data_IF_391599768586
#
_entry.id   IF_391599768586
#
_cell.length_a   1.000
_cell.length_b   1.000
_cell.length_c   1.000
_cell.angle_alpha   90.00
_cell.angle_beta   90.00
_cell.angle_gamma   90.00
#
_symmetry.space_group_name_H-M   'P 1'
#
loop_
_entity.id
_entity.type
_entity.pdbx_description
1 polymer ?
#
# COMPACT_ATOMS: atom_id res chain seq x y z
N UNK A 1 -7.08 6.28 42.63
CA UNK A 1 -5.19 6.91 42.27
C UNK A 1 -5.54 7.11 40.42
N UNK A 2 -5.88 8.60 40.69
CA UNK A 2 -6.29 9.40 39.09
C UNK A 2 -5.93 10.85 39.71
N UNK A 3 -5.09 10.99 40.04
CA UNK A 3 -4.28 12.66 40.64
C UNK A 3 -3.12 13.17 40.14
N UNK A 4 -2.25 12.58 39.67
CA UNK A 4 -1.17 12.62 39.18
C UNK A 4 -1.27 13.36 37.88
N UNK A 5 -1.56 12.75 36.45
CA UNK A 5 -1.72 13.23 35.75
C UNK A 5 -1.92 14.73 35.22
N UNK A 6 -2.22 16.03 36.00
CA UNK A 6 -3.22 17.07 35.08
C UNK A 6 -1.93 18.00 35.63
N UNK A 7 -0.95 17.95 36.00
CA UNK A 7 -0.19 19.46 36.76
C UNK A 7 0.98 19.67 35.66
N UNK A 8 1.08 18.86 34.89
CA UNK A 8 2.48 18.76 33.60
C UNK A 8 1.56 19.97 32.28
N UNK A 9 0.70 19.97 32.04
CA UNK A 9 0.42 20.70 30.69
C UNK A 9 -0.18 22.53 31.19
N UNK A 10 0.12 22.83 32.03
CA UNK A 10 -0.65 23.97 32.30
C UNK A 10 0.42 25.35 32.25
N UNK A 11 1.37 24.86 32.60
CA UNK A 11 3.03 25.09 32.49
C UNK A 11 3.02 26.15 31.48
N UNK A 12 2.34 25.55 30.00
CA UNK A 12 3.06 26.07 28.56
C UNK A 12 2.20 27.17 28.53
N UNK A 13 1.23 27.91 28.88
CA UNK A 13 0.37 28.98 28.38
C UNK A 13 0.69 30.38 29.37
N UNK A 14 2.06 30.21 29.18
CA UNK A 14 2.20 32.01 29.81
C UNK A 14 2.67 32.89 28.80
N UNK A 15 2.74 33.80 28.55
CA UNK A 15 3.04 34.59 27.36
C UNK A 15 4.38 35.54 27.75
N UNK A 16 5.58 34.47 28.37
CA UNK A 16 6.82 35.30 28.77
C UNK A 16 7.78 34.16 28.09
N UNK A 17 8.05 34.08 26.45
CA UNK A 17 8.71 33.22 25.70
C UNK A 17 9.56 33.18 25.44
N UNK A 18 10.15 32.46 26.28
CA UNK A 18 11.93 32.21 26.64
C UNK A 18 12.21 31.31 25.18
N UNK A 19 13.41 32.28 24.74
CA UNK A 19 13.68 31.43 23.11
C UNK A 19 13.76 30.03 22.90
N UNK A 20 14.13 29.15 23.98
CA UNK A 20 14.74 27.86 24.20
C UNK A 20 13.19 27.10 23.68
N UNK A 21 11.83 27.71 24.30
CA UNK A 21 10.77 26.79 24.20
C UNK A 21 10.21 26.79 22.39
N UNK A 22 10.57 27.74 22.11
CA UNK A 22 10.31 27.79 20.45
C UNK A 22 11.08 26.97 19.52
N UNK A 23 12.26 27.38 19.94
CA UNK A 23 13.48 25.69 19.36
C UNK A 23 13.34 24.73 19.73
N UNK A 24 12.73 24.01 21.00
CA UNK A 24 11.99 22.41 21.50
C UNK A 24 11.30 22.31 20.41
N UNK A 25 10.17 22.83 19.95
CA UNK A 25 9.15 22.48 19.45
C UNK A 25 9.60 22.38 18.03
N UNK A 26 10.01 23.32 17.92
CA UNK A 26 10.72 22.84 16.01
C UNK A 26 11.88 22.04 15.76
N UNK A 27 12.82 21.46 17.18
CA UNK A 27 13.35 20.42 16.79
C UNK A 27 12.78 18.78 16.95
N UNK A 28 11.50 18.78 18.05
CA UNK A 28 10.47 17.65 18.20
C UNK A 28 10.10 17.71 16.67
N UNK A 29 9.27 18.79 15.67
CA UNK A 29 8.74 18.65 15.05
C UNK A 29 9.86 18.07 13.59
N UNK A 30 11.14 18.54 13.69
CA UNK A 30 11.98 17.91 12.67
C UNK A 30 12.33 16.29 13.07
N UNK A 31 12.36 16.21 14.33
CA UNK A 31 12.64 14.67 14.52
C UNK A 31 11.36 13.87 14.40
N UNK A 32 9.82 14.39 14.07
CA UNK A 32 8.41 13.58 13.88
C UNK A 32 8.38 13.58 12.07
N UNK A 33 9.08 14.63 12.19
CA UNK A 33 9.14 14.75 9.99
C UNK A 33 10.40 13.51 9.49
N UNK A 34 11.22 13.41 10.31
CA UNK A 34 12.27 12.57 9.62
C UNK A 34 12.24 11.13 10.09
N UNK A 35 11.19 11.28 11.87
CA UNK A 35 10.50 9.36 12.28
C UNK A 35 9.49 9.38 10.93
N UNK A 36 8.67 10.09 10.68
CA UNK A 36 7.68 9.73 9.82
C UNK A 36 8.16 9.29 8.08
N UNK A 37 9.18 9.79 7.99
CA UNK A 37 9.73 9.54 6.26
C UNK A 37 10.71 8.12 6.30
N UNK A 38 11.30 7.93 7.98
CA UNK A 38 11.89 6.62 8.22
C UNK A 38 11.05 5.43 8.00
N UNK A 39 9.37 5.60 9.00
CA UNK A 39 8.66 4.81 9.07
C UNK A 39 8.24 4.43 7.59
N UNK A 40 7.91 5.17 6.83
CA UNK A 40 7.12 5.05 5.61
C UNK A 40 7.69 4.82 4.45
N UNK A 41 9.94 4.71 4.45
CA UNK A 41 10.35 4.23 3.62
C UNK A 41 10.72 2.52 4.36
N UNK A 42 10.09 2.29 5.53
CA UNK A 42 9.92 0.60 5.70
C UNK A 42 9.21 0.35 5.59
N UNK A 43 8.15 0.86 5.81
CA UNK A 43 6.63 0.12 5.28
C UNK A 43 6.97 -0.04 3.81
N UNK A 44 7.48 0.57 2.76
CA UNK A 44 7.69 0.59 1.64
C UNK A 44 8.82 -0.77 0.88
N UNK A 45 9.68 -1.07 1.72
CA UNK A 45 10.62 -2.18 1.91
C UNK A 45 9.75 -3.00 2.04
N UNK A 46 9.11 -3.26 3.32
CA UNK A 46 8.30 -4.42 3.76
C UNK A 46 7.21 -4.35 2.43
N UNK A 47 6.60 -3.93 2.33
CA UNK A 47 5.52 -4.15 1.19
C UNK A 47 6.48 -4.41 -0.30
N UNK A 48 7.25 -4.14 -0.63
CA UNK A 48 7.91 -4.75 -1.83
C UNK A 48 8.73 -5.75 -1.55
N UNK A 49 8.87 -6.15 -0.35
CA UNK A 49 9.74 -7.98 0.40
C UNK A 49 7.85 -8.81 0.06
N UNK A 50 7.01 -8.43 0.73
CA UNK A 50 5.90 -9.36 0.55
C UNK A 50 5.25 -9.37 -0.25
N UNK A 51 5.28 -8.78 -1.23
CA UNK A 51 4.74 -8.22 -2.42
C UNK A 51 5.58 -9.42 -3.75
N UNK A 52 6.63 -9.27 -3.70
CA UNK A 52 7.95 -10.13 -4.13
C UNK A 52 7.54 -11.83 -3.57
N UNK A 53 7.33 -12.15 -2.40
CA UNK A 53 7.27 -12.96 -1.85
C UNK A 53 5.87 -13.86 -2.06
N UNK A 54 4.92 -12.85 -2.31
CA UNK A 54 3.67 -13.49 -2.76
C UNK A 54 3.59 -13.74 -4.17
N UNK A 55 4.53 -13.32 -5.10
CA UNK A 55 4.40 -12.93 -6.36
C UNK A 55 5.35 -14.35 -6.36
N UNK A 56 6.37 -14.63 -5.74
CA UNK A 56 7.30 -16.02 -5.45
C UNK A 56 6.37 -17.35 -5.35
N UNK A 57 5.41 -16.97 -4.65
CA UNK A 57 4.86 -18.34 -3.91
C UNK A 57 3.97 -19.07 -4.97
N UNK A 58 3.29 -17.64 -5.87
CA UNK A 58 2.32 -18.03 -7.02
C UNK A 58 3.41 -18.75 -8.15
N UNK A 59 4.46 -18.57 -8.30
CA UNK A 59 5.08 -18.94 -9.51
C UNK A 59 5.90 -20.06 -9.22
N UNK A 60 6.00 -20.53 -7.90
CA UNK A 60 6.89 -21.49 -7.42
C UNK A 60 6.23 -23.15 -6.97
N UNK A 61 4.22 -22.34 -7.32
CA UNK A 61 3.49 -23.48 -6.79
C UNK A 61 3.14 -24.86 -7.97
N UNK A 62 3.35 -26.23 -7.50
CA UNK A 62 3.30 -26.83 -8.14
C UNK A 62 1.96 -27.97 -8.50
N UNK A 63 1.28 -27.12 -7.84
CA UNK A 63 -0.29 -28.32 -7.91
C UNK A 63 -1.17 -27.07 -7.97
N UNK A 64 -2.62 -27.16 -8.72
CA UNK A 64 -3.03 -26.27 -8.97
C UNK A 64 -3.88 -26.03 -8.11
N UNK A 65 -4.09 -26.79 -7.06
CA UNK A 65 -4.51 -26.75 -5.81
C UNK A 65 -3.73 -25.32 -5.18
N UNK A 66 -2.16 -25.66 -5.58
CA UNK A 66 -1.36 -24.35 -4.45
C UNK A 66 -1.37 -23.42 -4.99
N UNK A 67 -1.84 -23.27 -6.59
CA UNK A 67 -1.54 -22.36 -7.08
C UNK A 67 -2.67 -20.98 -7.02
N UNK A 68 -4.31 -21.80 -7.19
CA UNK A 68 -5.17 -21.43 -6.11
C UNK A 68 -5.20 -19.95 -4.92
N UNK A 69 -4.47 -21.12 -4.14
CA UNK A 69 -4.36 -20.61 -2.80
C UNK A 69 -3.10 -19.35 -3.00
N UNK A 70 -1.95 -19.53 -3.21
CA UNK A 70 -1.18 -18.66 -3.80
C UNK A 70 -1.75 -17.36 -4.63
N UNK A 71 -2.95 -17.68 -5.40
CA UNK A 71 -3.27 -16.75 -5.86
C UNK A 71 -4.47 -15.56 -4.95
N UNK A 72 -5.37 -16.72 -4.58
CA UNK A 72 -5.93 -16.23 -3.81
C UNK A 72 -5.11 -14.93 -2.27
N UNK A 73 -4.04 -15.73 -1.97
CA UNK A 73 -3.26 -15.06 -0.99
C UNK A 73 -2.53 -13.54 -1.57
N UNK A 74 -2.38 -13.39 -2.87
CA UNK A 74 -1.62 -12.73 -3.73
C UNK A 74 -3.06 -11.28 -3.82
N UNK A 75 -4.26 -12.23 -4.03
CA UNK A 75 -5.00 -10.96 -4.14
C UNK A 75 -5.54 -10.52 -2.79
N UNK A 76 -5.47 -11.18 -1.70
CA UNK A 76 -5.82 -10.55 0.17
C UNK A 76 -4.63 -9.75 -0.24
N UNK A 77 -3.66 -9.98 -0.46
CA UNK A 77 -2.40 -9.08 -0.18
C UNK A 77 -3.13 -7.13 -0.89
N UNK A 78 -3.27 -7.84 -2.58
CA UNK A 78 -3.35 -6.37 -3.49
C UNK A 78 -4.73 -5.58 -2.87
N UNK A 79 -5.59 -6.50 -2.09
CA UNK A 79 -7.02 -5.49 -2.05
C UNK A 79 -6.46 -4.98 -0.46
N UNK A 80 -5.71 -5.18 0.63
CA UNK A 80 -5.65 -4.56 1.68
C UNK A 80 -4.59 -3.33 1.73
N UNK A 81 -3.56 -3.15 0.21
CA UNK A 81 -2.77 -1.99 -0.58
C UNK A 81 -3.99 -0.93 -1.38
N UNK A 82 -4.40 -1.82 -1.64
CA UNK A 82 -5.40 -1.19 -2.43
C UNK A 82 -6.97 -0.63 -1.41
N UNK A 83 -6.77 -0.72 -0.60
CA UNK A 83 -7.77 -0.24 0.72
C UNK A 83 -6.88 0.78 0.81
N UNK A 84 -5.12 0.92 1.46
CA UNK A 84 -4.81 1.67 2.04
C UNK A 84 -4.50 2.85 1.15
N UNK A 85 -4.50 2.87 -0.69
CA UNK A 85 -4.29 3.91 -1.33
C UNK A 85 -5.46 4.38 -1.62
N UNK A 86 -7.06 3.79 -1.84
CA UNK A 86 -8.24 4.33 -1.77
C UNK A 86 -8.49 4.98 -0.38
N UNK A 87 -8.02 4.40 0.35
CA UNK A 87 -7.87 5.89 1.76
C UNK A 87 -7.18 6.96 2.27
N UNK A 88 -6.02 6.76 1.43
CA UNK A 88 -4.92 7.99 1.67
C UNK A 88 -3.99 7.91 2.81
N UNK A 89 -4.06 6.76 2.89
CA UNK A 89 -3.72 6.17 4.49
C UNK A 89 -1.61 6.20 4.63
N UNK A 90 -1.55 6.16 2.92
CA UNK A 90 -0.27 6.52 2.42
C UNK A 90 -0.17 7.74 1.48
N UNK A 91 0.65 8.37 1.87
CA UNK A 91 0.77 9.97 0.89
C UNK A 91 2.24 10.42 0.12
N UNK A 92 1.97 10.59 -0.81
CA UNK A 92 3.29 11.50 -1.19
C UNK A 92 3.95 10.36 -1.95
N UNK A 93 5.41 9.76 -1.75
CA UNK A 93 6.04 9.28 -2.85
C UNK A 93 5.78 8.08 -2.62
N UNK A 94 5.17 7.81 -1.58
CA UNK A 94 5.25 5.86 -1.00
C UNK A 94 3.79 5.33 -1.34
N UNK A 95 2.44 6.33 -1.71
CA UNK A 95 1.35 6.15 -2.44
C UNK A 95 1.45 5.74 -4.09
N UNK A 96 2.64 6.76 -4.37
CA UNK A 96 3.04 6.94 -6.15
C UNK A 96 3.80 5.39 -6.37
N UNK A 97 4.61 4.39 -5.06
CA UNK A 97 5.50 3.29 -5.82
C UNK A 97 4.28 2.34 -5.46
N UNK A 98 3.20 2.70 -4.03
CA UNK A 98 2.27 1.16 -4.44
C UNK A 98 1.42 1.07 -4.98
N UNK A 99 0.97 2.49 -6.12
CA UNK A 99 -0.37 2.82 -7.33
C UNK A 99 1.00 1.91 -8.15
N UNK A 100 2.22 1.93 -8.71
CA UNK A 100 2.64 1.77 -9.28
C UNK A 100 2.39 0.50 -9.21
N UNK A 101 3.00 -0.20 -8.12
CA UNK A 101 3.18 -1.93 -7.85
C UNK A 101 1.73 -2.60 -7.68
N UNK A 102 0.71 -1.88 -7.69
CA UNK A 102 -0.43 -2.51 -7.73
C UNK A 102 -1.14 -2.63 -9.37
N UNK A 103 -0.42 -1.73 -9.80
CA UNK A 103 -1.08 -1.35 -11.59
C UNK A 103 -0.14 -2.77 -12.27
N UNK A 104 0.99 -2.62 -11.91
CA UNK A 104 2.05 -3.61 -12.45
C UNK A 104 1.76 -4.93 -12.11
N UNK A 105 1.14 -5.71 -11.00
CA UNK A 105 0.90 -6.68 -10.26
C UNK A 105 -0.66 -7.25 -11.19
N UNK A 106 -1.33 -5.90 -10.89
CA UNK A 106 -2.80 -6.29 -11.93
C UNK A 106 -3.02 -6.59 -13.12
N UNK A 107 -1.54 -5.99 -13.98
CA UNK A 107 -1.10 -5.74 -15.13
C UNK A 107 -0.87 -7.25 -15.41
N UNK A 108 0.02 -7.69 -14.83
CA UNK A 108 0.96 -9.25 -15.08
C UNK A 108 0.06 -10.20 -14.53
N UNK A 109 -1.18 -10.44 -13.84
CA UNK A 109 -1.85 -11.23 -13.39
C UNK A 109 -3.08 -10.95 -14.87
N UNK A 110 -2.96 -9.90 -15.71
CA UNK A 110 -3.81 -10.39 -16.14
C UNK A 110 -3.51 -10.52 -17.62
N UNK A 111 -2.16 -10.18 -17.78
CA UNK A 111 -1.83 -10.71 -19.12
C UNK A 111 -1.14 -12.45 -18.86
N UNK A 112 -1.61 -13.03 -17.55
CA UNK A 112 -1.51 -14.49 -17.43
C UNK A 112 -2.65 -15.11 -18.07
N UNK A 113 -2.65 -16.31 -18.68
CA UNK A 113 -3.64 -16.96 -19.26
C UNK A 113 -4.57 -17.73 -18.37
N UNK A 114 -3.88 -18.21 -17.34
CA UNK A 114 -4.67 -19.15 -16.23
C UNK A 114 -5.16 -18.14 -15.02
N UNK A 115 -4.62 -17.13 -15.09
CA UNK A 115 -5.49 -16.41 -13.78
C UNK A 115 -6.18 -15.05 -14.57
N UNK A 116 -6.22 -14.84 -15.77
CA UNK A 116 -6.96 -14.12 -16.20
C UNK A 116 -8.24 -13.84 -16.00
N UNK A 117 -9.57 -15.16 -16.18
CA UNK A 117 -10.82 -15.31 -15.84
C UNK A 117 -10.98 -15.20 -14.72
N UNK A 118 -9.93 -16.02 -13.46
CA UNK A 118 -10.09 -15.77 -12.01
C UNK A 118 -9.92 -14.29 -11.56
N UNK A 119 -9.13 -13.90 -12.08
CA UNK A 119 -9.37 -11.90 -11.46
C UNK A 119 -10.50 -11.25 -12.02
N UNK A 120 -11.13 -11.57 -13.69
CA UNK A 120 -12.08 -10.89 -13.70
C UNK A 120 -12.98 -11.24 -13.21
N UNK A 121 -13.42 -12.21 -12.50
CA UNK A 121 -14.52 -13.19 -11.85
C UNK A 121 -14.17 -12.29 -10.33
N UNK A 122 -13.04 -12.33 -9.54
CA UNK A 122 -12.68 -11.58 -8.50
C UNK A 122 -12.94 -10.08 -8.31
N UNK A 123 -12.82 -8.91 -9.48
CA UNK A 123 -12.81 -8.09 -9.91
C UNK A 123 -14.69 -7.26 -10.00
N UNK A 124 -15.14 -8.46 -10.59
CA UNK A 124 -16.42 -8.21 -10.42
C UNK A 124 -17.48 -8.51 -9.46
N UNK A 125 -16.96 -9.58 -8.46
CA UNK A 125 -17.46 -9.89 -7.72
C UNK A 125 -17.28 -8.65 -6.57
N UNK A 126 -18.99 -8.23 -6.21
CA UNK A 126 -18.86 -7.14 -5.26
C UNK A 126 -19.00 -7.16 -3.92
N UNK A 127 -18.65 -8.92 -3.44
CA UNK A 127 -18.30 -8.89 -2.05
C UNK A 127 -16.86 -9.40 -1.58
N UNK A 128 -16.26 -9.99 -1.92
CA UNK A 128 -14.74 -10.24 -1.50
C UNK A 128 -13.29 -9.34 -1.94
N UNK A 129 -13.48 -8.45 -3.01
CA UNK A 129 -12.61 -7.38 -3.14
C UNK A 129 -12.62 -6.16 -3.62
N UNK A 130 -13.62 -5.61 -3.19
CA UNK A 130 -14.36 -4.32 -3.64
C UNK A 130 -13.13 -2.96 -3.78
N UNK A 131 -12.25 -3.17 -2.92
CA UNK A 131 -10.87 -2.24 -3.03
C UNK A 131 -10.37 -2.39 -4.09
N UNK A 132 -9.57 -3.35 -4.73
CA UNK A 132 -9.22 -3.61 -6.02
C UNK A 132 -10.37 -3.38 -7.30
N UNK A 133 -10.63 -3.65 -7.24
CA UNK A 133 -12.58 -3.12 -7.72
C UNK A 133 -12.58 -2.01 -8.26
N UNK A 134 -12.36 -1.25 -7.00
CA UNK A 134 -12.77 0.46 -6.86
C UNK A 134 -11.04 0.73 -7.22
N UNK A 135 -9.96 0.41 -7.11
CA UNK A 135 -9.08 1.00 -7.84
C UNK A 135 -8.86 0.28 -9.26
N UNK A 136 -9.04 -0.88 -9.56
CA UNK A 136 -9.21 -0.89 -11.01
C UNK A 136 -10.31 -0.19 -12.08
N UNK A 137 -11.38 0.13 -11.74
CA UNK A 137 -11.98 1.24 -12.37
C UNK A 137 -11.28 2.35 -12.47
N UNK A 138 -10.62 2.83 -11.17
CA UNK A 138 -10.08 4.48 -11.43
C UNK A 138 -8.67 4.41 -11.49
N UNK A 139 -7.86 3.20 -11.96
CA UNK A 139 -7.34 3.28 -12.77
C UNK A 139 -6.95 1.98 -14.36
N UNK A 140 -8.02 2.00 -14.49
CA UNK A 140 -8.69 0.96 -15.84
C UNK A 140 -7.82 1.20 -16.88
N UNK A 141 -7.13 2.42 -17.35
CA UNK A 141 -6.75 2.75 -18.39
C UNK A 141 -5.17 2.31 -18.64
N UNK A 142 -4.65 3.17 -17.43
CA UNK A 142 -3.30 2.49 -16.57
C UNK A 142 -2.84 0.80 -17.05
N UNK A 143 -3.73 0.21 -16.51
CA UNK A 143 -3.58 -1.46 -16.50
C UNK A 143 -3.34 -1.50 -17.93
N UNK A 144 -4.61 -1.45 -18.91
CA UNK A 144 -5.03 -1.77 -19.62
C UNK A 144 -3.58 -1.19 -20.92
N UNK A 145 -3.14 -0.22 -20.95
CA UNK A 145 -2.33 0.14 -21.26
C UNK A 145 -0.66 -0.62 -21.53
N UNK A 146 -0.31 -0.49 -19.88
CA UNK A 146 0.16 -1.38 -19.79
C UNK A 146 0.01 -3.17 -19.93
N UNK A 147 -1.02 -3.91 -19.77
CA UNK A 147 -0.86 -5.29 -20.10
C UNK A 147 -0.56 -5.15 -21.73
N UNK A 148 -1.19 -4.41 -22.75
CA UNK A 148 -0.99 -4.31 -24.27
C UNK A 148 0.36 -4.13 -24.59
N UNK A 149 0.57 -3.19 -23.63
CA UNK A 149 2.59 -2.98 -23.97
C UNK A 149 3.35 -3.93 -23.87
N UNK A 150 2.98 -5.07 -22.79
CA UNK A 150 3.43 -6.36 -22.75
C UNK A 150 3.40 -7.13 -23.83
N UNK A 151 2.25 -7.78 -23.80
CA UNK A 151 1.71 -8.08 -25.32
C UNK A 151 2.66 -7.91 -26.42
N UNK A 152 2.82 -6.89 -26.74
CA UNK A 152 2.74 -6.04 -27.72
C UNK A 152 4.96 -6.61 -27.94
N UNK A 153 5.76 -6.83 -26.38
CA UNK A 153 6.84 -6.90 -26.24
C UNK A 153 7.21 -9.12 -26.58
N UNK A 154 6.29 -9.39 -26.23
CA UNK A 154 5.94 -11.00 -26.76
C UNK A 154 6.12 -11.46 -28.39
N UNK A 155 5.76 -10.40 -29.50
CA UNK A 155 5.61 -10.56 -31.22
C UNK A 155 6.88 -10.01 -31.10
#
# INVERSE_FOLDING_TARGET
AGLHCRYQFESCLRPDVNPFCQHGLIFIWLQIRLSRKAADLQGLIAFTRDAKDHEAALLNAQSDQEKDKAFVELLNFLEMYAAASNSRLVGGTSKKIIDQKLVDSLATIQNSSNFHDKLEAAISSPETFEKISEFYQKRKVDIQKLSKAMEAQKN
#
